data_IF_280679828764
#
_entry.id   IF_280679828764
#
_cell.length_a   1.000
_cell.length_b   1.000
_cell.length_c   1.000
_cell.angle_alpha   90.00
_cell.angle_beta   90.00
_cell.angle_gamma   90.00
#
_symmetry.space_group_name_H-M   'P 1'
#
loop_
_entity.id
_entity.type
_entity.pdbx_description
1 polymer ?
#
# COMPACT_ATOMS: atom_id res chain seq x y z
N UNK A 1 -26.96 23.61 2.92
CA UNK A 1 -26.26 22.83 4.19
C UNK A 1 -26.15 21.67 3.80
N UNK A 2 -27.48 20.40 3.39
CA UNK A 2 -26.53 19.22 3.19
C UNK A 2 -25.86 18.58 2.18
N UNK A 3 -25.36 19.12 1.18
CA UNK A 3 -24.28 19.15 0.44
C UNK A 3 -23.24 19.05 1.03
N UNK A 4 -22.74 19.77 1.63
CA UNK A 4 -21.85 20.10 2.52
C UNK A 4 -21.31 18.83 3.66
N UNK A 5 -22.24 18.70 4.17
CA UNK A 5 -22.46 17.61 4.64
C UNK A 5 -21.67 15.90 4.22
N UNK A 6 -22.50 15.91 2.68
CA UNK A 6 -22.06 14.84 2.20
C UNK A 6 -21.09 14.85 1.66
N UNK A 7 -19.93 16.05 1.11
CA UNK A 7 -18.89 16.59 0.40
C UNK A 7 -17.72 16.13 2.06
N UNK A 8 -17.69 16.50 2.92
CA UNK A 8 -17.03 15.96 4.11
C UNK A 8 -17.27 14.87 4.39
N UNK A 9 -18.15 13.87 4.49
CA UNK A 9 -18.69 12.19 5.28
C UNK A 9 -17.61 11.78 3.75
N UNK A 10 -18.05 11.98 2.90
CA UNK A 10 -17.68 11.29 1.48
C UNK A 10 -15.83 11.58 1.41
N UNK A 11 -15.18 12.71 1.67
CA UNK A 11 -13.57 12.94 1.86
C UNK A 11 -13.18 12.06 3.35
N UNK A 12 -13.67 12.12 4.34
CA UNK A 12 -13.65 11.35 5.17
C UNK A 12 -13.40 9.93 5.21
N UNK A 13 -14.54 9.50 4.51
CA UNK A 13 -14.67 7.74 4.16
C UNK A 13 -13.25 7.28 3.21
N UNK A 14 -12.92 8.32 2.14
CA UNK A 14 -12.50 8.18 1.17
C UNK A 14 -10.64 7.88 2.04
N UNK A 15 -10.26 9.04 3.15
CA UNK A 15 -9.00 8.99 4.15
C UNK A 15 -8.87 7.81 5.03
N UNK A 16 -9.91 7.07 5.54
CA UNK A 16 -9.95 6.25 6.18
C UNK A 16 -9.85 4.60 5.31
N UNK A 17 -10.46 4.85 4.03
CA UNK A 17 -10.50 3.65 3.19
C UNK A 17 -9.16 3.69 2.55
N UNK A 18 -8.29 4.90 2.66
CA UNK A 18 -6.82 4.80 1.84
C UNK A 18 -5.78 4.53 3.38
N UNK A 19 -5.71 4.76 4.20
CA UNK A 19 -5.34 4.46 5.28
C UNK A 19 -5.27 3.04 5.94
N UNK A 20 -6.75 2.69 5.55
CA UNK A 20 -6.60 0.85 6.18
C UNK A 20 -6.03 0.15 5.01
N UNK A 21 -6.08 0.43 3.90
CA UNK A 21 -5.59 0.23 2.80
C UNK A 21 -4.14 -0.29 2.92
N UNK A 22 -3.79 1.32 2.78
CA UNK A 22 -2.72 1.65 1.93
C UNK A 22 -1.84 1.41 3.30
N UNK A 23 -1.77 1.46 4.28
CA UNK A 23 -0.94 1.30 5.79
C UNK A 23 -1.74 0.21 6.48
N UNK A 24 -2.39 0.50 6.91
CA UNK A 24 -2.42 -1.20 7.93
C UNK A 24 -2.67 -2.32 7.75
N UNK A 25 -3.00 -2.88 6.20
CA UNK A 25 -3.15 -4.04 6.00
C UNK A 25 -1.50 -4.18 5.36
N UNK A 26 -1.04 -3.47 4.76
CA UNK A 26 0.01 -4.23 4.77
C UNK A 26 1.03 -4.38 5.76
N UNK A 27 0.93 -3.59 6.82
CA UNK A 27 1.37 -3.12 8.19
C UNK A 27 0.89 -4.92 9.26
N UNK A 28 -0.47 -5.00 9.10
CA UNK A 28 -1.11 -6.50 9.79
C UNK A 28 0.26 -7.79 8.89
N UNK A 29 -0.01 -7.82 7.90
CA UNK A 29 0.33 -9.13 6.60
C UNK A 29 1.77 -8.93 7.58
N UNK A 30 3.36 -8.27 7.54
CA UNK A 30 4.61 -7.95 7.88
C UNK A 30 4.36 -8.30 9.62
N UNK A 31 3.39 -7.81 10.32
CA UNK A 31 3.66 -8.43 11.99
C UNK A 31 3.44 -9.65 12.15
N UNK A 32 1.82 -10.14 11.25
CA UNK A 32 1.45 -11.74 11.38
C UNK A 32 2.84 -12.45 10.90
N UNK A 33 3.22 -11.97 9.58
CA UNK A 33 4.54 -12.93 9.10
C UNK A 33 5.96 -12.42 10.42
N UNK A 34 6.24 -11.57 10.39
CA UNK A 34 6.95 -11.59 11.44
C UNK A 34 6.96 -12.31 12.75
N UNK A 35 5.55 -12.38 13.76
CA UNK A 35 4.92 -12.94 14.80
C UNK A 35 5.57 -14.54 14.60
N UNK A 36 5.01 -15.20 13.33
CA UNK A 36 5.21 -15.86 12.83
C UNK A 36 6.93 -16.80 12.61
N UNK A 37 7.40 -15.62 11.87
CA UNK A 37 9.08 -16.06 12.47
C UNK A 37 9.37 -16.24 13.34
N UNK A 38 9.47 -15.25 14.58
CA UNK A 38 10.50 -14.80 15.83
C UNK A 38 9.92 -15.95 16.82
N UNK A 39 8.81 -16.56 16.26
CA UNK A 39 8.15 -17.17 17.80
C UNK A 39 8.10 -18.53 17.71
N UNK A 40 8.84 -19.17 18.81
CA UNK A 40 9.22 -20.77 19.15
C UNK A 40 8.05 -21.74 18.52
N UNK A 41 8.28 -22.57 18.48
CA UNK A 41 7.25 -23.71 18.14
C UNK A 41 6.13 -23.56 17.36
N UNK A 42 6.36 -22.17 16.23
CA UNK A 42 5.58 -21.93 14.69
C UNK A 42 5.85 -22.62 14.14
N UNK A 43 5.36 -23.60 13.88
CA UNK A 43 6.65 -23.97 12.23
C UNK A 43 5.34 -24.32 11.09
N UNK A 44 4.24 -23.87 11.60
CA UNK A 44 3.06 -23.97 10.13
C UNK A 44 1.77 -23.21 10.57
N UNK A 45 1.28 -22.30 9.70
CA UNK A 45 0.05 -22.00 9.45
C UNK A 45 -0.70 -22.10 10.32
N UNK A 46 -1.28 -23.29 10.52
CA UNK A 46 -2.23 -24.15 11.85
C UNK A 46 -1.97 -23.22 12.67
N UNK A 47 -0.76 -23.16 13.28
CA UNK A 47 -0.20 -23.61 15.07
C UNK A 47 -0.26 -21.91 15.23
N UNK A 48 -0.07 -21.08 13.70
CA UNK A 48 -0.04 -19.93 13.99
C UNK A 48 -1.74 -18.65 14.14
N UNK A 49 -2.59 -19.37 13.48
CA UNK A 49 -3.80 -19.09 13.57
C UNK A 49 -4.42 -19.67 14.63
N UNK A 50 -3.93 -20.46 15.34
CA UNK A 50 -4.68 -21.17 16.69
C UNK A 50 -4.01 -20.29 18.15
N UNK A 51 -2.79 -20.10 17.94
CA UNK A 51 -1.84 -19.13 18.12
C UNK A 51 -2.98 -17.82 18.63
N UNK A 52 -3.05 -16.99 17.50
CA UNK A 52 -3.42 -15.72 17.34
C UNK A 52 -5.03 -16.06 17.88
N UNK A 53 -5.78 -16.79 17.69
CA UNK A 53 -6.92 -16.93 18.21
C UNK A 53 -6.82 -16.41 19.53
N UNK A 54 -5.94 -17.23 20.32
CA UNK A 54 -5.58 -17.20 21.25
C UNK A 54 -5.70 -15.90 22.77
N UNK A 55 -4.96 -14.85 21.86
CA UNK A 55 -4.55 -13.92 22.01
C UNK A 55 -5.52 -13.26 23.11
N UNK A 56 -5.32 -12.40 24.02
CA UNK A 56 -6.44 -11.26 24.53
C UNK A 56 -6.58 -9.68 23.93
N UNK A 57 -8.07 -9.24 24.25
CA UNK A 57 -8.07 -8.16 23.28
C UNK A 57 -7.15 -6.83 23.43
N UNK A 58 -6.20 -7.02 24.79
CA UNK A 58 -5.24 -5.69 24.59
C UNK A 58 -4.39 -6.11 23.72
N UNK A 59 -3.86 -7.30 23.38
CA UNK A 59 -2.73 -7.34 22.66
C UNK A 59 -3.70 -7.49 20.89
N UNK A 60 -4.75 -7.34 20.53
CA UNK A 60 -5.06 -7.05 19.42
C UNK A 60 -5.48 -5.37 19.41
N UNK A 61 -5.46 -4.40 20.29
CA UNK A 61 -5.25 -3.03 20.06
C UNK A 61 -3.63 -2.60 19.87
N UNK A 62 -2.97 -3.22 21.00
CA UNK A 62 -1.53 -3.03 20.36
C UNK A 62 -0.60 -3.66 19.37
N UNK A 63 -1.45 -4.94 18.79
CA UNK A 63 -1.03 -5.20 17.20
C UNK A 63 -1.25 -4.03 16.32
N UNK A 64 -2.63 -3.92 16.26
CA UNK A 64 -3.09 -3.05 15.32
C UNK A 64 -2.69 -1.64 15.30
N UNK A 65 -2.05 -0.88 16.33
CA UNK A 65 -1.28 0.19 16.09
C UNK A 65 0.43 0.19 15.97
N UNK A 66 0.59 -1.20 16.05
CA UNK A 66 2.11 -1.45 15.80
C UNK A 66 1.79 -1.37 14.10
N UNK A 67 0.47 -2.17 13.62
CA UNK A 67 0.32 -2.77 12.48
C UNK A 67 0.38 -1.32 11.40
N UNK A 68 -0.23 -0.04 11.84
CA UNK A 68 -0.70 0.80 11.29
C UNK A 68 0.80 1.18 11.54
N UNK A 69 1.88 1.20 12.47
CA UNK A 69 3.11 2.13 12.21
C UNK A 69 3.95 1.34 11.39
N UNK A 70 3.82 0.42 11.09
CA UNK A 70 5.04 -0.58 10.09
C UNK A 70 4.65 -0.47 8.74
N UNK A 71 2.85 -0.44 8.80
CA UNK A 71 2.82 0.36 6.92
C UNK A 71 2.90 1.49 7.21
N UNK A 72 2.88 2.18 7.79
CA UNK A 72 3.07 3.70 7.90
C UNK A 72 4.87 3.57 7.60
N UNK A 73 5.56 3.18 7.88
CA UNK A 73 6.89 3.07 8.24
C UNK A 73 7.26 2.65 6.31
N UNK A 74 6.29 1.75 6.38
CA UNK A 74 6.99 1.14 4.73
C UNK A 74 6.35 1.93 3.66
N UNK A 75 5.43 2.59 3.64
CA UNK A 75 5.14 4.23 3.04
C UNK A 75 5.78 5.11 2.88
N UNK A 76 6.31 5.25 3.77
CA UNK A 76 7.50 6.31 3.97
C UNK A 76 8.94 5.80 3.26
N UNK A 77 9.37 4.32 3.05
CA UNK A 77 10.01 3.74 2.60
C UNK A 77 9.78 3.76 0.92
N UNK A 78 8.70 3.38 0.57
CA UNK A 78 7.98 3.45 -0.78
C UNK A 78 8.19 5.42 -1.36
N UNK A 79 7.31 5.81 -0.90
CA UNK A 79 7.62 7.48 -1.02
C UNK A 79 9.28 7.67 -1.39
N UNK A 80 10.44 7.42 -0.42
CA UNK A 80 11.78 7.77 -0.48
C UNK A 80 12.19 6.95 -1.75
N UNK A 81 11.88 6.01 -1.70
CA UNK A 81 12.04 5.52 -3.31
C UNK A 81 11.71 5.28 -4.41
N UNK A 82 11.03 6.44 -4.32
CA UNK A 82 9.89 7.14 -5.42
C UNK A 82 8.97 6.28 -6.10
N UNK A 83 8.77 5.55 -5.30
CA UNK A 83 7.87 4.02 -6.11
C UNK A 83 5.76 4.78 -5.55
N UNK A 84 5.98 5.78 -4.85
CA UNK A 84 4.72 6.49 -4.06
C UNK A 84 4.07 7.71 -4.94
N UNK A 85 5.14 8.54 -5.90
CA UNK A 85 5.05 9.65 -6.51
C UNK A 85 3.94 9.69 -7.93
N UNK A 86 3.51 10.39 -7.51
CA UNK A 86 1.76 10.65 -8.05
C UNK A 86 2.46 10.31 -9.83
N UNK A 87 3.54 10.81 -10.29
CA UNK A 87 3.91 10.92 -11.83
C UNK A 87 5.58 10.09 -11.83
N UNK A 88 5.50 8.97 -12.64
CA UNK A 88 6.92 8.26 -13.28
C UNK A 88 7.56 9.75 -13.86
N UNK A 89 9.13 9.38 -13.71
CA UNK A 89 9.80 10.64 -14.70
C UNK A 89 10.30 11.61 -14.09
N UNK A 90 9.80 12.07 -12.90
CA UNK A 90 10.41 12.99 -11.73
C UNK A 90 11.20 12.14 -10.62
N UNK A 91 12.58 12.91 -11.31
CA UNK A 91 13.41 12.46 -10.28
C UNK A 91 13.90 13.16 -9.00
N UNK A 92 13.68 12.29 -7.75
CA UNK A 92 13.48 12.59 -6.21
C UNK A 92 14.32 13.71 -6.02
N UNK A 93 15.54 13.74 -6.39
CA UNK A 93 16.71 15.17 -6.27
C UNK A 93 16.09 16.02 -6.36
N UNK A 94 14.60 16.73 -6.64
CA UNK A 94 14.34 18.40 -7.03
C UNK A 94 12.92 17.98 -6.90
N UNK A 95 12.15 17.87 -5.41
CA UNK A 95 11.06 17.89 -5.10
C UNK A 95 10.32 19.42 -5.41
N UNK A 96 10.97 19.82 -5.11
CA UNK A 96 10.46 21.92 -5.50
C UNK A 96 10.13 22.10 -6.99
N UNK A 97 10.74 21.02 -8.25
CA UNK A 97 10.34 21.35 -9.55
C UNK A 97 8.98 20.79 -9.31
N UNK A 98 9.14 19.29 -9.21
CA UNK A 98 7.76 18.62 -9.26
C UNK A 98 6.87 19.33 -8.32
N UNK A 99 6.53 19.87 -7.23
CA UNK A 99 5.78 20.40 -6.63
C UNK A 99 4.97 21.48 -7.87
N UNK A 100 6.15 22.83 -8.25
CA UNK A 100 5.97 23.84 -9.00
C UNK A 100 5.35 23.38 -10.32
N UNK A 101 6.44 22.29 -11.33
CA UNK A 101 5.88 22.32 -12.49
C UNK A 101 4.96 21.42 -12.64
N UNK A 102 4.75 19.82 -12.01
CA UNK A 102 3.68 19.18 -11.91
C UNK A 102 2.41 19.42 -11.10
N UNK A 103 2.78 18.86 -10.16
CA UNK A 103 1.57 18.93 -9.38
C UNK A 103 0.57 20.27 -9.00
N UNK A 104 1.19 20.79 -8.57
CA UNK A 104 0.47 22.14 -8.80
C UNK A 104 -0.08 22.89 -9.91
N UNK A 105 0.47 22.85 -11.13
CA UNK A 105 -0.38 23.47 -12.11
C UNK A 105 -1.43 22.41 -12.50
N UNK A 106 -1.15 21.02 -12.02
CA UNK A 106 -1.89 19.87 -12.32
C UNK A 106 -3.82 20.32 -11.39
N UNK A 107 -3.16 20.19 -10.11
CA UNK A 107 -4.62 20.83 -9.17
C UNK A 107 -4.96 21.76 -9.24
N UNK A 108 -4.81 22.90 -9.57
CA UNK A 108 -5.13 24.45 -10.25
C UNK A 108 -6.12 24.33 -11.37
N UNK A 109 -6.00 23.07 -12.30
CA UNK A 109 -6.31 22.83 -14.01
C UNK A 109 -7.16 22.29 -13.29
N UNK A 110 -7.36 21.17 -12.65
CA UNK A 110 -7.90 19.91 -12.42
C UNK A 110 -9.43 20.58 -11.99
N UNK A 111 -10.87 19.73 -12.57
CA UNK A 111 -12.11 20.08 -12.11
C UNK A 111 -12.34 19.18 -10.91
N UNK A 112 -12.88 19.14 -10.22
CA UNK A 112 -13.43 18.78 -9.15
C UNK A 112 -13.95 16.93 -9.54
N UNK A 113 -14.22 16.77 -10.36
CA UNK A 113 -14.03 15.11 -11.05
C UNK A 113 -12.80 14.66 -11.08
N UNK A 114 -11.97 15.44 -12.03
CA UNK A 114 -10.20 14.80 -12.09
C UNK A 114 -10.27 14.65 -10.61
N UNK A 115 -9.71 16.11 -10.11
CA UNK A 115 -9.02 15.81 -9.01
C UNK A 115 -9.56 14.38 -8.12
N UNK A 116 -10.60 13.83 -7.72
CA UNK A 116 -11.35 12.74 -7.52
C UNK A 116 -11.36 11.86 -8.30
N UNK A 117 -10.62 11.46 -9.66
CA UNK A 117 -10.31 10.43 -10.10
C UNK A 117 -8.44 10.07 -9.76
N UNK A 118 -7.82 11.09 -9.90
CA UNK A 118 -7.05 11.46 -9.45
C UNK A 118 -6.28 10.66 -8.25
N UNK A 119 -6.98 11.07 -6.95
CA UNK A 119 -6.95 10.61 -5.38
C UNK A 119 -7.34 9.36 -5.47
N UNK A 120 -8.04 9.08 -6.27
CA UNK A 120 -8.62 7.46 -6.31
C UNK A 120 -7.25 6.77 -6.77
N UNK A 121 -6.66 7.21 -7.83
CA UNK A 121 -5.39 6.10 -8.67
C UNK A 121 -4.10 6.46 -7.67
N UNK A 122 -3.90 7.59 -7.19
CA UNK A 122 -2.81 7.62 -6.01
C UNK A 122 -3.40 6.76 -4.85
N UNK A 123 -4.14 6.48 -4.17
CA UNK A 123 -4.96 5.71 -3.19
C UNK A 123 -4.50 3.54 -3.99
N UNK A 124 -4.76 3.53 -4.82
CA UNK A 124 -4.60 2.43 -5.62
C UNK A 124 -3.60 2.35 -5.67
N UNK A 125 -2.65 3.03 -6.17
CA UNK A 125 -1.35 2.79 -6.61
C UNK A 125 -0.59 2.86 -5.53
N UNK A 126 -0.57 3.38 -4.17
CA UNK A 126 -0.50 3.38 -2.90
C UNK A 126 -0.14 2.09 -2.20
N UNK A 127 -1.89 1.63 -2.00
CA UNK A 127 -2.14 0.21 -1.50
C UNK A 127 -1.22 -0.81 -2.89
N UNK A 128 -1.91 -0.79 -3.70
CA UNK A 128 -0.05 -2.00 -4.77
C UNK A 128 1.13 -1.81 -4.20
N UNK A 129 1.78 -0.75 -3.93
CA UNK A 129 3.19 -0.32 -3.69
C UNK A 129 3.47 -1.44 -2.11
N UNK A 130 2.74 -0.25 -1.27
CA UNK A 130 2.84 -1.15 0.14
C UNK A 130 2.71 -2.67 0.34
N UNK A 131 1.34 -2.89 -0.39
CA UNK A 131 0.88 -4.22 -0.75
C UNK A 131 2.16 -5.27 -0.81
N UNK A 132 2.63 -5.11 -2.39
CA UNK A 132 3.79 -5.59 -2.63
C UNK A 132 5.17 -5.45 -1.86
N UNK A 133 5.41 -4.77 -1.40
CA UNK A 133 6.52 -4.89 -0.20
C UNK A 133 6.36 -5.44 0.99
N UNK A 134 4.91 -5.24 1.16
CA UNK A 134 4.75 -6.75 2.26
C UNK A 134 4.43 -7.88 1.90
N UNK A 135 3.45 -8.33 0.97
CA UNK A 135 3.76 -9.86 0.25
C UNK A 135 5.11 -10.36 0.26
N UNK A 136 6.66 -9.48 -0.45
CA UNK A 136 7.62 -9.65 -0.55
C UNK A 136 8.08 -9.95 0.70
N UNK A 137 8.35 -9.55 1.90
CA UNK A 137 8.89 -9.67 2.76
C UNK A 137 7.98 -10.78 3.47
N UNK A 138 7.11 -10.94 2.88
CA UNK A 138 6.22 -12.11 3.94
C UNK A 138 6.87 -13.66 3.02
N UNK A 139 6.77 -13.50 1.66
CA UNK A 139 7.87 -14.51 0.79
C UNK A 139 9.02 -15.08 1.26
N UNK A 140 9.96 -13.90 1.97
CA UNK A 140 10.94 -13.85 2.18
C UNK A 140 10.73 -14.75 3.87
N UNK A 141 10.16 -14.40 4.56
CA UNK A 141 9.98 -14.72 5.74
C UNK A 141 9.64 -16.35 5.90
N UNK A 142 8.39 -16.81 4.83
CA UNK A 142 8.38 -18.05 4.79
C UNK A 142 9.07 -19.03 4.47
N UNK A 143 9.81 -18.47 3.07
CA UNK A 143 11.00 -19.17 2.74
C UNK A 143 11.95 -19.36 3.60
N UNK A 144 12.20 -18.76 4.31
CA UNK A 144 13.09 -18.87 5.69
C UNK A 144 12.68 -19.45 6.56
N UNK A 145 11.70 -19.28 7.05
CA UNK A 145 10.88 -20.54 7.97
C UNK A 145 10.88 -22.18 7.39
N UNK A 146 10.66 -22.58 6.13
CA UNK A 146 11.03 -23.63 5.70
C UNK A 146 12.25 -24.09 5.52
N UNK A 147 13.11 -23.34 5.29
CA UNK A 147 14.61 -23.56 5.10
C UNK A 147 15.04 -24.16 6.60
N UNK A 148 14.28 -23.45 7.56
CA UNK A 148 14.27 -23.82 9.31
C UNK A 148 13.55 -25.28 9.41
N UNK A 149 12.60 -25.61 8.82
CA UNK A 149 11.23 -26.44 8.88
C UNK A 149 11.46 -27.06 7.59
N UNK A 150 12.38 -27.81 7.02
CA UNK A 150 11.83 -28.13 5.63
C UNK A 150 10.89 -29.88 5.26
N UNK A 151 10.19 -30.08 6.48
CA UNK A 151 9.13 -31.34 6.75
C UNK A 151 7.87 -30.45 6.31
N UNK A 152 7.80 -29.46 6.52
CA UNK A 152 6.58 -28.13 6.73
C UNK A 152 6.56 -27.45 4.91
N UNK A 153 6.09 -28.23 4.21
CA UNK A 153 6.10 -28.03 3.12
C UNK A 153 4.91 -26.47 2.85
N UNK A 154 3.95 -26.50 3.68
CA UNK A 154 3.24 -25.56 3.63
C UNK A 154 3.63 -24.13 3.58
N UNK A 155 4.68 -24.29 4.60
CA UNK A 155 5.74 -22.92 4.35
C UNK A 155 6.21 -22.34 2.79
N UNK A 156 6.31 -23.34 2.02
CA UNK A 156 6.43 -23.34 0.48
C UNK A 156 5.37 -22.69 -0.14
N UNK A 157 4.14 -23.03 -0.17
CA UNK A 157 2.86 -22.84 -0.31
C UNK A 157 2.71 -21.29 -0.11
N UNK A 158 2.86 -21.21 1.16
CA UNK A 158 2.43 -19.54 1.52
C UNK A 158 3.72 -18.46 0.92
N UNK A 159 4.83 -18.92 0.18
CA UNK A 159 5.79 -18.68 0.17
C UNK A 159 5.55 -18.46 -1.50
N UNK A 160 5.15 -19.05 -2.02
CA UNK A 160 4.48 -19.04 -3.49
C UNK A 160 3.21 -18.00 -3.77
N UNK A 161 2.43 -18.42 -2.60
CA UNK A 161 1.25 -17.57 -2.74
C UNK A 161 1.83 -15.79 -2.50
N UNK A 162 2.00 -15.48 -1.45
CA UNK A 162 2.80 -14.41 -1.30
C UNK A 162 3.46 -13.93 -2.26
N UNK A 163 4.09 -14.45 -3.46
CA UNK A 163 4.91 -14.26 -4.48
C UNK A 163 4.44 -14.21 -6.01
N UNK A 164 2.74 -14.60 -5.87
CA UNK A 164 2.17 -14.52 -6.82
C UNK A 164 1.05 -13.35 -6.45
N UNK A 165 0.79 -12.84 -5.16
CA UNK A 165 0.39 -11.71 -5.05
C UNK A 165 1.64 -10.43 -5.28
N UNK A 166 2.82 -10.81 -4.91
CA UNK A 166 3.29 -9.42 -5.47
C UNK A 166 3.44 -8.90 -7.12
N UNK A 167 3.21 -10.40 -7.75
CA UNK A 167 3.14 -9.96 -9.19
C UNK A 167 1.99 -9.73 -9.78
N UNK A 168 0.95 -9.80 -9.28
CA UNK A 168 -0.35 -8.97 -9.26
C UNK A 168 -0.17 -7.60 -8.78
N UNK A 169 0.07 -7.38 -7.58
CA UNK A 169 0.15 -5.74 -7.06
C UNK A 169 1.35 -5.42 -7.86
N UNK A 170 2.09 -5.79 -8.45
CA UNK A 170 3.09 -5.29 -9.40
C UNK A 170 2.31 -5.06 -11.33
N UNK A 171 1.48 -5.32 -11.20
CA UNK A 171 0.70 -5.23 -12.64
C UNK A 171 0.02 -4.16 -12.12
N UNK A 172 -0.72 -4.31 -11.25
CA UNK A 172 -1.93 -3.22 -10.54
C UNK A 172 -1.26 -1.82 -10.41
N UNK A 173 -0.14 -2.02 -9.07
CA UNK A 173 0.94 -1.16 -9.81
C UNK A 173 1.71 -0.07 -10.91
N UNK A 174 1.99 -0.83 -12.02
CA UNK A 174 2.41 -0.43 -13.43
C UNK A 174 1.25 0.11 -14.27
N UNK A 175 -0.33 -0.45 -13.75
CA UNK A 175 -1.55 -0.34 -14.33
C UNK A 175 -1.88 1.30 -13.78
N UNK A 176 -1.85 1.69 -12.81
CA UNK A 176 -2.26 2.89 -11.96
C UNK A 176 -1.24 3.84 -12.19
N UNK A 177 -0.10 4.13 -12.31
CA UNK A 177 1.10 4.23 -12.54
C UNK A 177 0.71 4.87 -13.84
N UNK A 178 0.74 4.19 -15.06
CA UNK A 178 0.38 4.72 -16.36
C UNK A 178 -1.48 5.76 -16.70
N UNK A 179 -2.42 5.15 -16.00
CA UNK A 179 -3.20 6.21 -16.00
C UNK A 179 -3.31 7.55 -15.08
N UNK A 180 -2.51 7.71 -14.00
CA UNK A 180 -1.73 8.92 -13.39
C UNK A 180 -1.28 9.61 -14.45
N UNK A 181 -0.22 9.20 -15.30
CA UNK A 181 0.50 9.89 -16.48
C UNK A 181 -0.61 10.66 -17.78
N UNK A 182 -1.39 9.23 -18.19
CA UNK A 182 -2.38 9.26 -19.28
C UNK A 182 -3.38 10.70 -18.18
N UNK A 183 -4.07 10.40 -17.10
CA UNK A 183 -4.78 12.45 -16.99
C UNK A 183 -3.52 13.20 -16.80
N UNK A 184 -2.42 13.07 -16.23
CA UNK A 184 -1.85 14.45 -15.96
C UNK A 184 -1.59 14.87 -17.32
N UNK A 185 -1.38 14.30 -18.47
CA UNK A 185 -0.97 14.73 -20.09
C UNK A 185 -2.21 15.26 -20.45
N UNK A 186 -3.23 14.37 -20.43
CA UNK A 186 -4.90 14.87 -20.74
C UNK A 186 -5.50 16.59 -19.96
N UNK A 187 -4.98 16.62 -18.81
CA UNK A 187 -5.04 17.77 -18.15
C UNK A 187 -4.76 19.00 -18.84
N UNK A 188 -3.36 18.51 -19.21
CA UNK A 188 -2.14 19.84 -20.09
C UNK A 188 -2.91 20.40 -21.49
N UNK A 189 -3.03 19.07 -22.01
CA UNK A 189 -3.86 18.98 -23.12
C UNK A 189 -4.60 20.21 -23.24
N UNK A 190 -6.03 19.87 -22.17
CA UNK A 190 -6.84 21.01 -22.37
C UNK A 190 -6.93 22.01 -22.26
N UNK A 191 -5.61 22.68 -21.89
CA UNK A 191 -5.39 24.20 -21.36
C UNK A 191 -4.92 24.86 -22.61
N UNK A 192 -4.48 24.20 -23.43
CA UNK A 192 -3.50 24.15 -24.61
C UNK A 192 -4.33 25.03 -25.66
N UNK A 193 -5.66 24.35 -25.71
CA UNK A 193 -7.02 25.10 -27.11
C UNK A 193 -7.27 26.19 -26.05
N UNK A 194 -7.47 27.57 -27.11
CA UNK A 194 -7.76 28.88 -26.50
C UNK A 194 -9.02 28.78 -26.52
#
# INVERSE_FOLDING_TARGET
>A
MPEQADSVLTLYNTFILRDILSYFLPGVIILISLYFFVTPGLSDFESLISRLMSMTGIFFVIGAALAYLVGFAIGCFAEAIGLTTPFSGVHYLNDMDYYKHGLIPFLRKSTRTEYQQYERFMMLKQTAVNGLIAFLITAFIFLAKYIQFPVNITNVYFAIASAIFCVVLLVGYLKYASRLEYWREAVNESVKEP
#
